data_IF_977259747365
#
_entry.id   IF_977259747365
#
_cell.length_a   1.000
_cell.length_b   1.000
_cell.length_c   1.000
_cell.angle_alpha   90.00
_cell.angle_beta   90.00
_cell.angle_gamma   90.00
#
_symmetry.space_group_name_H-M   'P 1'
#
loop_
_entity.id
_entity.type
_entity.pdbx_description
1 polymer ?
#
# COMPACT_ATOMS: atom_id res chain seq x y z
N UNK A 1 -19.96 -0.29 24.07
CA UNK A 1 -20.88 -1.41 23.31
C UNK A 1 -19.80 -2.46 23.26
N UNK A 2 -20.04 -3.89 23.56
CA UNK A 2 -18.73 -4.99 23.17
C UNK A 2 -18.93 -5.41 22.02
N UNK A 3 -18.26 -5.82 20.77
CA UNK A 3 -18.42 -6.49 19.84
C UNK A 3 -17.14 -7.53 19.63
N UNK A 4 -17.73 -9.03 20.18
CA UNK A 4 -16.79 -10.15 20.08
C UNK A 4 -17.60 -10.56 19.13
N UNK A 5 -16.35 -11.22 18.33
CA UNK A 5 -16.30 -12.14 16.70
C UNK A 5 -15.33 -12.58 16.48
N UNK A 6 -14.99 -13.90 15.89
CA UNK A 6 -13.50 -14.57 15.74
C UNK A 6 -13.18 -13.79 14.69
N UNK A 7 -11.75 -13.76 14.63
CA UNK A 7 -10.61 -13.04 13.82
C UNK A 7 -11.38 -13.50 12.27
N UNK A 8 -11.11 -12.18 11.55
CA UNK A 8 -11.64 -12.18 10.08
C UNK A 8 -13.18 -11.41 10.02
N UNK A 9 -13.96 -11.43 11.18
CA UNK A 9 -15.69 -11.22 11.11
C UNK A 9 -16.25 -9.62 10.60
N UNK A 10 -15.08 -8.91 9.60
CA UNK A 10 -15.46 -7.55 9.53
C UNK A 10 -15.36 -6.67 10.73
N UNK A 11 -15.28 -6.92 11.35
CA UNK A 11 -15.22 -6.34 12.46
C UNK A 11 -14.98 -4.33 12.98
N UNK A 12 -13.41 -4.58 12.42
CA UNK A 12 -12.91 -3.39 11.58
C UNK A 12 -13.41 -2.69 11.14
N UNK A 13 -14.45 -3.28 9.88
CA UNK A 13 -15.18 -2.69 9.11
C UNK A 13 -16.41 -1.56 10.09
N UNK A 14 -16.87 -2.46 10.74
CA UNK A 14 -17.90 -2.00 11.63
C UNK A 14 -17.44 -0.49 12.39
N UNK A 15 -16.53 -0.88 12.80
CA UNK A 15 -15.93 0.38 14.35
C UNK A 15 -15.68 1.23 12.94
N UNK A 16 -14.95 1.45 11.78
CA UNK A 16 -14.69 2.33 10.63
C UNK A 16 -16.02 2.91 10.40
N UNK A 17 -16.68 2.29 9.96
CA UNK A 17 -18.59 2.46 9.72
C UNK A 17 -19.06 3.59 10.54
N UNK A 18 -18.87 3.12 11.63
CA UNK A 18 -19.40 4.31 13.08
C UNK A 18 -18.38 5.45 13.38
N UNK A 19 -17.55 5.14 12.94
CA UNK A 19 -16.29 6.45 13.34
C UNK A 19 -16.57 7.19 12.07
N UNK A 20 -16.78 7.10 10.85
CA UNK A 20 -17.58 7.78 9.61
C UNK A 20 -19.19 8.26 9.87
N UNK A 21 -19.76 7.59 10.69
CA UNK A 21 -20.85 8.32 11.25
C UNK A 21 -21.25 9.30 12.20
N UNK A 22 -20.10 9.45 12.94
CA UNK A 22 -20.72 9.83 14.63
C UNK A 22 -19.50 10.69 15.06
N UNK A 23 -18.64 11.18 14.23
CA UNK A 23 -17.24 11.84 15.12
C UNK A 23 -16.97 13.03 13.58
N UNK A 24 -16.94 13.71 13.67
CA UNK A 24 -16.59 15.36 13.12
C UNK A 24 -15.00 14.76 12.16
N UNK A 25 -14.90 14.13 11.32
CA UNK A 25 -13.89 13.66 10.01
C UNK A 25 -12.82 13.41 10.71
N UNK A 26 -11.80 12.77 9.63
CA UNK A 26 -10.34 13.33 10.39
C UNK A 26 -9.82 14.55 10.77
N UNK A 27 -9.57 14.83 11.70
CA UNK A 27 -8.31 16.12 12.11
C UNK A 27 -6.66 16.16 10.87
N UNK A 28 -6.41 17.16 10.56
CA UNK A 28 -5.64 17.61 9.20
C UNK A 28 -4.43 16.94 9.92
N UNK A 29 -4.64 16.66 11.02
CA UNK A 29 -3.08 15.95 12.04
C UNK A 29 -2.98 14.31 11.81
N UNK A 30 -4.32 13.67 11.75
CA UNK A 30 -4.68 12.41 11.76
C UNK A 30 -4.06 12.20 9.89
N UNK A 31 -4.80 13.30 9.53
CA UNK A 31 -4.17 13.24 7.73
C UNK A 31 -2.56 13.52 7.56
N UNK A 32 -1.88 14.00 8.03
CA UNK A 32 -0.64 13.94 7.91
C UNK A 32 0.37 12.45 8.27
N UNK A 33 -0.07 12.43 9.23
CA UNK A 33 0.00 11.00 9.83
C UNK A 33 -0.11 9.78 8.84
N UNK A 34 -1.34 9.87 8.24
CA UNK A 34 -1.82 8.80 7.36
C UNK A 34 -0.92 9.22 6.03
N UNK A 35 -0.48 9.89 5.84
CA UNK A 35 0.63 10.13 4.62
C UNK A 35 1.67 9.12 4.18
N UNK A 36 2.57 9.18 5.27
CA UNK A 36 3.72 8.47 5.96
C UNK A 36 3.15 7.02 5.66
N UNK A 37 2.07 6.63 6.22
CA UNK A 37 1.40 5.14 6.05
C UNK A 37 1.00 4.80 4.32
N UNK A 38 0.65 5.59 4.11
CA UNK A 38 0.00 5.68 2.27
C UNK A 38 1.60 4.80 1.48
N UNK A 39 2.13 6.33 2.15
CA UNK A 39 3.66 6.27 1.28
C UNK A 39 4.15 4.83 1.86
N UNK A 40 4.19 4.08 2.74
CA UNK A 40 5.32 3.02 3.08
C UNK A 40 3.93 1.82 2.46
N UNK A 41 2.88 1.90 2.19
CA UNK A 41 1.61 1.01 1.83
C UNK A 41 2.21 0.82 0.04
N UNK A 42 2.59 1.78 -0.66
CA UNK A 42 3.03 1.92 -2.00
C UNK A 42 3.92 0.94 -1.87
N UNK A 43 5.21 1.38 -1.46
CA UNK A 43 6.55 1.20 -1.22
C UNK A 43 6.15 -0.48 -1.09
N UNK A 44 5.73 -1.12 0.41
CA UNK A 44 5.48 -2.29 0.40
C UNK A 44 4.80 -3.07 -0.20
N UNK A 45 3.80 -2.58 -1.18
CA UNK A 45 3.12 -3.36 -2.30
C UNK A 45 4.05 -3.49 -3.35
N UNK A 46 4.49 -2.29 -4.05
CA UNK A 46 5.63 -2.61 -5.27
C UNK A 46 6.50 -3.88 -4.77
N UNK A 47 7.42 -3.01 -3.74
CA UNK A 47 8.34 -4.27 -2.90
C UNK A 47 8.08 -6.10 -3.42
N UNK A 48 6.69 -6.05 -2.58
CA UNK A 48 6.11 -7.37 -2.58
C UNK A 48 5.95 -8.25 -3.86
N UNK A 49 5.02 -7.35 -4.96
CA UNK A 49 5.26 -7.78 -6.29
C UNK A 49 6.49 -8.16 -6.54
N UNK A 50 7.69 -7.02 -6.82
CA UNK A 50 8.85 -7.42 -7.56
C UNK A 50 9.35 -8.19 -6.90
N UNK A 51 9.47 -8.84 -5.73
CA UNK A 51 9.83 -9.71 -5.12
C UNK A 51 9.75 -11.29 -5.34
N UNK A 52 8.03 -11.07 -5.07
CA UNK A 52 7.33 -12.69 -5.60
C UNK A 52 7.49 -12.90 -7.10
N UNK A 53 8.02 -11.91 -8.43
CA UNK A 53 8.10 -12.14 -9.69
C UNK A 53 8.74 -13.47 -9.79
N UNK A 54 10.04 -13.88 -9.09
CA UNK A 54 11.01 -14.72 -9.61
C UNK A 54 10.60 -15.67 -8.28
N UNK A 55 9.67 -15.71 -7.49
CA UNK A 55 9.19 -16.93 -6.08
C UNK A 55 8.14 -17.59 -7.11
N UNK A 56 7.31 -17.24 -7.55
CA UNK A 56 6.52 -17.33 -7.91
C UNK A 56 6.51 -18.81 -9.07
N UNK A 57 5.70 -20.10 -9.36
CA UNK A 57 5.80 -20.94 -9.93
C UNK A 57 4.72 -20.90 -11.08
N UNK A 58 5.11 -21.12 -12.40
CA UNK A 58 6.37 -20.32 -12.87
C UNK A 58 6.56 -19.44 -12.56
N UNK A 59 8.13 -18.93 -12.89
CA UNK A 59 8.07 -17.75 -12.57
C UNK A 59 7.58 -16.48 -13.56
N UNK A 60 7.61 -15.43 -12.94
CA UNK A 60 7.08 -14.04 -14.34
C UNK A 60 8.51 -13.00 -13.87
N UNK A 61 8.25 -13.00 -15.39
CA UNK A 61 9.42 -11.81 -16.26
C UNK A 61 8.62 -10.77 -16.48
N UNK A 62 9.41 -9.84 -16.47
CA UNK A 62 9.13 -8.06 -16.84
C UNK A 62 8.88 -8.42 -18.31
N UNK A 63 8.26 -7.68 -18.80
CA UNK A 63 7.71 -7.46 -20.37
C UNK A 63 8.71 -7.00 -20.70
N UNK A 64 9.68 -5.51 -20.50
CA UNK A 64 10.24 -5.09 -20.93
C UNK A 64 11.45 -5.27 -19.55
N UNK A 65 13.00 -5.92 -20.33
CA UNK A 65 13.74 -6.26 -19.38
C UNK A 65 14.62 -4.79 -19.19
N UNK A 66 14.47 -3.67 -19.83
CA UNK A 66 14.53 -2.22 -19.42
C UNK A 66 14.16 -2.21 -17.63
N UNK A 67 13.31 -2.61 -17.46
CA UNK A 67 12.51 -2.29 -16.14
C UNK A 67 13.35 -3.15 -15.00
N UNK A 68 14.51 -4.28 -15.19
CA UNK A 68 14.90 -4.88 -14.54
C UNK A 68 15.98 -3.60 -13.46
N UNK A 69 16.46 -2.82 -13.75
CA UNK A 69 16.97 -1.74 -12.61
C UNK A 69 16.43 -1.22 -11.99
N UNK A 70 15.03 -0.80 -12.53
CA UNK A 70 13.79 -0.39 -11.67
C UNK A 70 13.72 -1.28 -10.41
N UNK A 71 13.26 -2.35 -10.94
CA UNK A 71 13.41 -3.27 -9.97
C UNK A 71 13.92 -3.63 -8.99
N UNK A 72 15.93 -3.46 -9.43
CA UNK A 72 16.84 -3.44 -8.54
C UNK A 72 17.02 -2.16 -7.56
N UNK A 73 16.78 -1.24 -8.37
CA UNK A 73 16.58 -0.13 -7.53
C UNK A 73 15.49 0.17 -6.19
N UNK A 74 14.00 -0.63 -6.13
CA UNK A 74 12.95 -1.09 -5.95
C UNK A 74 13.72 -1.99 -4.28
N UNK A 75 14.21 -2.75 -4.57
CA UNK A 75 14.60 -3.74 -3.85
C UNK A 75 15.92 -3.51 -3.24
N UNK A 76 16.81 -2.56 -3.53
CA UNK A 76 18.29 -2.81 -2.92
C UNK A 76 17.90 -1.22 -1.82
N UNK A 77 17.65 -0.23 -2.39
CA UNK A 77 17.23 1.19 -1.71
C UNK A 77 15.99 1.63 -1.22
N UNK A 78 14.73 0.79 -1.84
CA UNK A 78 13.75 1.48 -0.87
C UNK A 78 12.99 0.27 0.14
N UNK A 79 13.75 -0.85 0.15
CA UNK A 79 13.72 -1.53 1.22
C UNK A 79 14.12 -1.40 2.85
N UNK A 80 14.87 -0.26 2.43
CA UNK A 80 15.20 0.62 4.22
C UNK A 80 14.45 1.18 4.86
N UNK A 81 14.05 0.74 5.83
CA UNK A 81 12.93 1.66 7.17
C UNK A 81 12.92 2.80 7.37
N UNK A 82 14.17 4.08 6.58
CA UNK A 82 14.00 5.03 6.88
C UNK A 82 14.21 6.14 5.57
N UNK A 83 13.36 5.22 4.53
CA UNK A 83 13.13 5.52 3.12
C UNK A 83 12.66 6.85 2.97
N UNK A 84 13.34 7.84 2.50
CA UNK A 84 12.52 8.95 2.26
C UNK A 84 11.57 9.43 1.27
N UNK A 85 11.65 8.51 0.02
CA UNK A 85 10.34 8.04 -0.96
C UNK A 85 10.83 9.72 -1.68
N UNK A 86 11.78 9.39 -2.57
CA UNK A 86 12.17 10.97 -3.21
C UNK A 86 11.80 10.49 -4.55
N UNK A 87 11.28 11.52 -5.61
CA UNK A 87 10.42 11.76 -6.72
C UNK A 87 11.08 10.59 -8.06
N UNK A 88 12.17 10.19 -7.68
CA UNK A 88 12.70 8.85 -8.90
C UNK A 88 11.71 7.47 -8.43
N UNK A 89 11.60 6.56 -6.58
CA UNK A 89 10.95 6.38 -6.66
C UNK A 89 9.45 5.80 -7.34
N UNK A 90 8.53 7.16 -7.12
CA UNK A 90 7.38 7.25 -7.56
C UNK A 90 7.15 6.76 -8.93
N UNK A 91 8.58 7.52 -9.89
CA UNK A 91 8.74 7.07 -11.10
C UNK A 91 9.17 5.72 -11.20
N UNK A 92 10.05 4.98 -10.48
CA UNK A 92 10.08 3.71 -11.36
C UNK A 92 9.02 3.07 -10.50
N UNK A 93 8.50 3.38 -9.92
CA UNK A 93 6.83 2.25 -8.75
C UNK A 93 5.83 2.52 -10.71
N UNK A 94 5.13 4.11 -10.67
CA UNK A 94 4.86 4.21 -11.83
C UNK A 94 5.18 3.32 -13.30
N UNK A 95 6.38 3.26 -13.67
CA UNK A 95 6.45 2.54 -14.55
C UNK A 95 6.64 0.89 -14.43
N UNK A 96 6.96 0.59 -13.16
CA UNK A 96 6.71 -1.24 -12.98
C UNK A 96 5.49 -1.17 -13.08
N UNK A 97 4.37 -0.81 -12.24
CA UNK A 97 3.07 -0.86 -12.42
C UNK A 97 2.36 -0.70 -13.73
N UNK A 98 3.04 -0.37 -14.91
CA UNK A 98 2.20 -0.50 -15.72
C UNK A 98 3.02 -1.93 -17.13
N UNK A 99 3.76 -2.24 -16.51
CA UNK A 99 4.77 -3.57 -16.75
C UNK A 99 3.70 -4.73 -17.09
N UNK A 100 3.56 -5.41 -18.20
CA UNK A 100 2.73 -6.54 -17.96
C UNK A 100 3.28 -7.80 -16.87
N UNK A 101 4.27 -7.66 -16.76
CA UNK A 101 4.89 -8.82 -16.08
C UNK A 101 4.51 -8.28 -14.21
N UNK A 102 4.60 -7.43 -13.97
CA UNK A 102 4.26 -6.89 -12.67
C UNK A 102 2.64 -6.57 -12.51
N UNK A 103 2.03 -6.66 -13.49
CA UNK A 103 0.69 -7.09 -13.85
C UNK A 103 0.13 -8.35 -13.34
N UNK A 104 1.01 -9.13 -14.22
CA UNK A 104 0.67 -10.70 -14.20
C UNK A 104 0.92 -11.14 -12.81
N UNK A 105 2.11 -10.70 -12.19
CA UNK A 105 2.77 -11.10 -10.74
C UNK A 105 1.41 -10.88 -10.24
N UNK A 106 1.13 -9.24 -10.19
CA UNK A 106 -0.31 -8.74 -9.19
C UNK A 106 -1.44 -9.60 -9.43
N UNK A 107 -1.94 -9.88 -10.26
CA UNK A 107 -2.99 -11.10 -10.48
C UNK A 107 -2.85 -12.24 -10.07
N UNK A 108 -1.53 -13.21 -9.40
CA UNK A 108 -1.33 -13.68 -9.11
C UNK A 108 -1.07 -13.60 -7.51
N UNK A 109 -1.51 -12.46 -6.87
CA UNK A 109 -1.10 -11.94 -5.27
C UNK A 109 -1.71 -12.97 -4.49
N UNK A 110 -2.86 -13.97 -4.78
CA UNK A 110 -2.96 -15.12 -3.84
C UNK A 110 -1.87 -16.21 -3.47
N UNK A 111 -0.81 -16.01 -4.55
CA UNK A 111 0.30 -17.23 -4.11
C UNK A 111 1.11 -16.62 -3.28
N UNK A 112 1.51 -15.08 -2.65
CA UNK A 112 1.98 -14.47 -1.73
C UNK A 112 1.29 -13.65 -0.54
N UNK A 113 1.90 -12.93 0.58
CA UNK A 113 1.50 -12.08 0.98
C UNK A 113 1.26 -10.75 0.62
N UNK A 114 0.53 -10.22 -0.53
CA UNK A 114 0.13 -9.11 -0.73
C UNK A 114 -0.87 -7.92 0.00
N UNK A 115 -1.13 -6.84 0.37
CA UNK A 115 -1.60 -6.06 1.01
C UNK A 115 -2.87 -5.96 0.28
N UNK A 116 -4.28 -5.86 0.82
CA UNK A 116 -5.43 -5.52 -0.03
C UNK A 116 -5.51 -4.09 -1.14
N UNK A 117 -4.91 -3.08 -0.38
CA UNK A 117 -5.32 -2.03 -0.58
C UNK A 117 -3.72 -1.56 -1.71
N UNK A 118 -3.08 -2.73 -1.97
CA UNK A 118 -1.93 -2.29 -3.33
C UNK A 118 -2.30 -1.49 -4.39
N UNK A 119 -3.35 -2.20 -5.08
CA UNK A 119 -4.17 -1.86 -6.53
C UNK A 119 -4.67 -0.36 -6.08
N UNK A 120 -5.72 -0.54 -5.17
CA UNK A 120 -6.13 1.32 -5.05
C UNK A 120 -5.23 2.50 -4.98
N UNK A 121 -3.60 2.26 -4.37
CA UNK A 121 -2.53 2.84 -4.14
C UNK A 121 -1.97 3.25 -5.07
N UNK A 122 -1.25 1.44 -5.75
CA UNK A 122 0.15 1.67 -7.07
C UNK A 122 -0.36 2.26 -8.26
N UNK A 123 -2.52 2.11 -8.80
CA UNK A 123 -3.21 3.01 -9.48
C UNK A 123 -3.06 4.61 -9.20
N UNK A 124 -2.99 4.95 -8.06
CA UNK A 124 -2.79 6.51 -7.96
C UNK A 124 -1.56 6.85 -7.24
N UNK A 125 -0.57 6.57 -8.01
CA UNK A 125 1.03 6.86 -7.27
C UNK A 125 1.65 8.23 -7.62
N UNK A 126 0.40 8.87 -9.10
CA UNK A 126 0.91 9.85 -9.53
C UNK A 126 -0.20 11.26 -9.32
N UNK A 127 -0.84 10.48 -8.08
CA UNK A 127 -1.29 11.72 -7.62
C UNK A 127 -1.08 11.81 -5.71
N UNK A 128 -0.32 10.44 -5.69
CA UNK A 128 0.77 10.46 -4.20
C UNK A 128 1.52 11.09 -4.18
N UNK A 129 2.22 11.28 -5.41
CA UNK A 129 3.70 11.29 -5.52
C UNK A 129 3.88 13.24 -5.48
N UNK A 130 2.12 13.90 -5.30
CA UNK A 130 2.73 15.33 -5.24
C UNK A 130 3.13 15.72 -3.69
N UNK A 131 3.79 16.97 -3.49
CA UNK A 131 4.06 17.07 -2.30
C UNK A 131 2.97 17.49 -1.57
N UNK A 132 1.67 18.11 -2.09
CA UNK A 132 0.73 18.42 -1.45
C UNK A 132 -0.83 17.96 -1.28
N UNK A 133 -0.14 16.49 -1.32
CA UNK A 133 -1.25 15.37 -1.18
C UNK A 133 -1.82 14.96 -0.27
N UNK A 134 -3.35 15.33 -0.04
CA UNK A 134 -3.96 15.30 1.23
C UNK A 134 -4.92 14.23 1.14
N UNK A 135 -5.10 12.90 1.90
CA UNK A 135 -5.95 11.88 1.89
C UNK A 135 -7.16 12.21 2.05
N UNK A 136 -8.02 11.83 0.98
CA UNK A 136 -9.62 12.03 1.35
C UNK A 136 -9.98 10.80 2.27
N UNK A 137 -11.24 10.74 2.55
CA UNK A 137 -11.43 9.27 3.89
C UNK A 137 -11.64 8.41 2.88
N UNK A 138 -11.52 7.60 2.29
CA UNK A 138 -11.35 6.59 1.46
C UNK A 138 -9.98 5.80 1.52
N UNK A 139 -8.86 6.92 1.27
CA UNK A 139 -7.36 6.68 1.58
C UNK A 139 -7.14 6.75 2.78
N UNK A 140 -7.45 7.09 3.40
CA UNK A 140 -7.59 7.14 5.45
C UNK A 140 -8.08 5.60 5.52
N UNK A 141 -9.32 5.20 4.76
CA UNK A 141 -10.12 3.68 5.66
C UNK A 141 -9.20 2.63 5.14
N UNK A 142 -8.98 2.82 3.44
CA UNK A 142 -8.15 1.86 2.59
C UNK A 142 -6.57 1.51 3.39
N UNK A 143 -5.98 2.66 3.97
CA UNK A 143 -4.86 2.56 4.71
C UNK A 143 -4.59 1.37 5.54
N UNK A 144 -3.78 0.24 5.33
CA UNK A 144 -2.96 -0.41 6.21
C UNK A 144 -1.89 0.30 7.13
N UNK A 145 -2.41 0.44 8.25
CA UNK A 145 -1.53 0.34 9.56
C UNK A 145 -1.60 -0.89 10.63
N UNK A 146 -0.12 -1.28 9.84
CA UNK A 146 0.17 -2.58 11.15
C UNK A 146 -0.08 -1.79 12.66
N UNK A 147 -1.18 -1.79 13.25
CA UNK A 147 -1.04 -1.78 14.55
C UNK A 147 -0.78 -2.87 15.47
N UNK A 148 0.38 -2.54 16.05
CA UNK A 148 0.76 -3.25 17.49
C UNK A 148 0.12 -2.87 18.49
N UNK A 149 -1.00 -3.04 18.46
CA UNK A 149 -1.91 -2.53 19.98
C UNK A 149 -3.54 -2.10 19.78
N UNK A 150 -3.79 -2.98 20.58
CA UNK A 150 -5.64 -2.70 20.36
C UNK A 150 -5.80 -1.54 21.04
N UNK A 151 -6.80 -0.53 19.86
CA UNK A 151 -6.99 0.89 20.38
C UNK A 151 -8.53 0.87 21.34
N UNK A 152 -8.96 1.17 21.66
CA UNK A 152 -9.73 1.17 22.67
C UNK A 152 -10.79 2.66 22.74
N UNK A 153 -11.60 3.51 22.29
CA UNK A 153 -12.23 4.28 21.67
C UNK A 153 -12.99 4.50 23.31
N UNK A 154 -12.99 5.85 23.75
CA UNK A 154 -13.60 6.21 25.30
C UNK A 154 -14.95 6.66 25.10
#
# INVERSE_FOLDING_TARGET
LLLLGAGESGKSTIVKQMRILHVNGFTESEKVQKIEDIKKNVRDAILTITGAMSTLSPPVQLERPENQVRVDYIQDCASDPDFDYPPEFYEHTEILWQDKGVQAAFERSNEYQLIDCAKYFLDRVNVIKDPNYSPNEQDILRCRVLTSGIFETR
#
